data_IF_784063512402
#
_entry.id   IF_784063512402
#
_cell.length_a   1.000
_cell.length_b   1.000
_cell.length_c   1.000
_cell.angle_alpha   90.00
_cell.angle_beta   90.00
_cell.angle_gamma   90.00
#
_symmetry.space_group_name_H-M   'P 1'
#
loop_
_entity.id
_entity.type
_entity.pdbx_description
1 polymer ?
#
# COMPACT_ATOMS: atom_id res chain seq x y z
N UNK A 1 7.07 -34.83 -48.38
CA UNK A 1 5.73 -35.30 -49.16
C UNK A 1 5.36 -35.69 -48.34
N UNK A 2 4.49 -35.02 -48.22
CA UNK A 2 2.72 -35.21 -48.22
C UNK A 2 2.11 -36.24 -48.40
N UNK A 3 0.82 -36.67 -47.40
CA UNK A 3 -0.44 -36.05 -47.74
C UNK A 3 -1.39 -36.42 -45.98
N UNK A 4 -2.01 -35.37 -45.77
CA UNK A 4 -3.35 -34.93 -46.48
C UNK A 4 -4.83 -36.28 -46.09
N UNK A 5 -5.35 -35.76 -46.02
CA UNK A 5 -7.02 -36.41 -45.58
C UNK A 5 -7.59 -37.10 -44.37
N UNK A 6 -8.53 -37.63 -43.51
CA UNK A 6 -9.61 -36.76 -43.48
C UNK A 6 -10.85 -37.98 -43.42
N UNK A 7 -12.13 -38.05 -42.01
CA UNK A 7 -13.08 -38.71 -42.16
C UNK A 7 -13.51 -37.88 -41.28
N UNK A 8 -14.85 -37.94 -42.47
CA UNK A 8 -16.28 -36.98 -41.77
C UNK A 8 -17.16 -38.62 -41.05
N UNK A 9 -17.99 -38.46 -39.80
CA UNK A 9 -18.68 -39.49 -39.75
C UNK A 9 -19.63 -38.78 -38.98
N UNK A 10 -21.10 -38.15 -39.34
CA UNK A 10 -22.10 -37.77 -38.63
C UNK A 10 -22.99 -38.79 -38.25
N UNK A 11 -22.82 -39.01 -36.50
CA UNK A 11 -23.80 -39.47 -36.35
C UNK A 11 -25.00 -38.35 -35.09
N UNK A 12 -26.23 -38.17 -35.51
CA UNK A 12 -27.00 -37.75 -34.73
C UNK A 12 -27.74 -38.63 -34.03
N UNK A 13 -28.01 -38.18 -32.62
CA UNK A 13 -29.28 -38.37 -31.79
C UNK A 13 -29.24 -37.44 -30.29
N UNK A 14 -30.19 -36.58 -30.70
CA UNK A 14 -30.58 -35.63 -29.59
C UNK A 14 -30.48 -36.10 -27.99
N UNK A 15 -30.23 -35.76 -27.32
CA UNK A 15 -31.06 -35.71 -26.08
C UNK A 15 -30.94 -34.41 -25.35
N UNK A 16 -32.11 -33.65 -25.33
CA UNK A 16 -32.44 -32.47 -24.45
C UNK A 16 -32.40 -32.12 -23.19
N UNK A 17 -31.59 -31.14 -22.89
CA UNK A 17 -31.93 -30.45 -21.27
C UNK A 17 -33.09 -30.25 -21.34
N UNK A 18 -34.54 -30.38 -20.50
CA UNK A 18 -35.40 -29.13 -20.66
C UNK A 18 -35.13 -28.29 -19.66
N UNK A 19 -35.61 -27.05 -20.47
CA UNK A 19 -35.51 -25.60 -20.01
C UNK A 19 -36.21 -25.76 -18.77
N UNK A 20 -35.81 -25.36 -17.67
CA UNK A 20 -36.40 -24.21 -15.94
C UNK A 20 -35.82 -23.49 -16.05
N UNK A 21 -36.04 -22.44 -16.73
CA UNK A 21 -36.23 -20.96 -16.49
C UNK A 21 -37.43 -20.20 -15.78
N UNK A 22 -36.80 -20.30 -14.31
CA UNK A 22 -36.96 -19.04 -13.41
C UNK A 22 -36.02 -18.70 -12.63
N UNK A 23 -35.98 -17.44 -13.31
CA UNK A 23 -35.19 -16.01 -12.60
C UNK A 23 -35.50 -16.28 -11.13
N UNK A 24 -34.64 -16.29 -10.89
CA UNK A 24 -34.25 -14.89 -9.35
C UNK A 24 -33.12 -14.79 -9.42
N UNK A 25 -32.23 -13.71 -10.34
CA UNK A 25 -31.29 -13.13 -10.38
C UNK A 25 -31.48 -12.35 -8.98
N UNK A 26 -30.62 -13.24 -7.84
CA UNK A 26 -30.34 -12.00 -6.82
C UNK A 26 -28.95 -12.56 -6.90
N UNK A 27 -28.59 -11.47 -7.75
CA UNK A 27 -27.27 -10.40 -7.63
C UNK A 27 -26.76 -10.95 -6.20
N UNK A 28 -25.44 -11.07 -6.73
CA UNK A 28 -24.13 -10.29 -5.87
C UNK A 28 -24.27 -9.30 -5.16
N UNK A 29 -25.28 -9.55 -4.29
CA UNK A 29 -25.83 -8.40 -2.96
C UNK A 29 -25.65 -8.71 -1.66
N UNK A 30 -24.60 -9.21 -1.34
CA UNK A 30 -24.32 -9.68 0.05
C UNK A 30 -22.88 -8.36 0.11
N UNK A 31 -22.96 -7.31 -0.56
CA UNK A 31 -22.82 -5.90 -0.38
C UNK A 31 -23.32 -5.59 1.12
N UNK A 32 -23.96 -6.27 2.04
CA UNK A 32 -24.37 -5.44 3.36
C UNK A 32 -22.87 -4.30 3.59
N UNK A 33 -22.78 -3.44 3.06
CA UNK A 33 -23.65 -2.24 3.03
C UNK A 33 -24.45 -1.93 4.35
N UNK A 34 -23.79 -1.87 5.64
CA UNK A 34 -23.74 -0.95 6.74
C UNK A 34 -22.53 -0.33 7.03
N UNK A 35 -21.17 -1.24 6.80
CA UNK A 35 -20.22 -0.37 7.20
C UNK A 35 -19.16 0.16 6.60
N UNK A 36 -19.61 0.88 5.15
CA UNK A 36 -19.29 1.20 4.19
C UNK A 36 -18.64 2.73 4.28
N UNK A 37 -19.73 3.71 5.06
CA UNK A 37 -18.89 4.97 5.58
C UNK A 37 -18.05 4.85 6.65
N UNK A 38 -18.23 3.83 7.91
CA UNK A 38 -17.53 3.97 8.70
C UNK A 38 -15.53 3.74 8.04
N UNK A 39 -15.95 2.63 7.40
CA UNK A 39 -14.52 1.90 6.56
C UNK A 39 -14.03 3.05 5.53
N UNK A 40 -15.01 4.32 5.12
CA UNK A 40 -14.03 5.11 4.21
C UNK A 40 -13.66 6.28 5.13
N UNK A 41 -14.47 6.64 6.28
CA UNK A 41 -13.88 7.35 7.47
C UNK A 41 -12.38 7.06 7.76
N UNK A 42 -12.13 5.75 8.64
CA UNK A 42 -10.90 4.97 9.08
C UNK A 42 -9.94 4.90 7.73
N UNK A 43 -10.32 4.56 6.33
CA UNK A 43 -9.71 4.67 5.66
C UNK A 43 -8.98 6.34 5.40
N UNK A 44 -9.65 7.32 4.94
CA UNK A 44 -9.15 8.74 5.41
C UNK A 44 -8.77 8.65 7.03
N UNK A 45 -8.44 8.37 7.68
CA UNK A 45 -8.12 8.87 8.76
C UNK A 45 -6.58 8.19 8.85
N UNK A 46 -6.47 6.65 8.25
CA UNK A 46 -5.28 6.06 8.23
C UNK A 46 -4.60 6.58 6.93
N UNK A 47 -4.74 7.11 5.85
CA UNK A 47 -4.08 7.96 5.23
C UNK A 47 -3.73 9.44 5.61
N UNK A 48 -4.34 10.27 6.40
CA UNK A 48 -4.23 11.22 7.02
C UNK A 48 -3.10 10.99 7.95
N UNK A 49 -3.15 9.65 8.63
CA UNK A 49 -1.89 9.28 9.72
C UNK A 49 -0.46 9.13 9.14
N UNK A 50 -0.82 8.30 7.97
CA UNK A 50 0.14 7.96 7.15
C UNK A 50 1.02 9.33 6.67
N UNK A 51 0.41 10.24 6.19
CA UNK A 51 0.60 11.59 5.49
C UNK A 51 1.67 12.60 6.75
N UNK A 52 0.84 12.12 8.02
CA UNK A 52 1.74 12.97 9.21
C UNK A 52 2.77 12.31 9.64
N UNK A 53 2.72 11.12 9.60
CA UNK A 53 4.28 10.04 9.36
C UNK A 53 5.14 9.97 8.69
N UNK A 54 4.86 10.57 7.59
CA UNK A 54 6.29 11.09 6.13
C UNK A 54 6.75 12.72 6.85
N UNK A 55 5.47 13.39 6.98
CA UNK A 55 5.87 14.80 7.35
C UNK A 55 7.23 14.47 8.51
N UNK A 56 7.01 14.07 9.21
CA UNK A 56 7.84 13.66 10.36
C UNK A 56 8.86 12.89 10.07
N UNK A 57 8.79 12.18 9.67
CA UNK A 57 9.85 11.12 8.94
C UNK A 57 10.89 11.96 8.23
N UNK A 58 10.29 12.87 7.50
CA UNK A 58 11.03 13.75 6.17
C UNK A 58 11.78 15.02 7.30
N UNK A 59 10.60 15.66 8.46
CA UNK A 59 12.02 16.41 9.22
C UNK A 59 12.95 15.89 10.08
N UNK A 60 12.70 14.37 10.37
CA UNK A 60 13.72 13.94 11.53
C UNK A 60 15.09 13.46 10.24
N UNK A 61 14.50 13.09 9.25
CA UNK A 61 15.61 12.80 8.39
C UNK A 61 16.77 14.09 8.07
N UNK A 62 15.72 15.33 7.75
CA UNK A 62 16.87 16.65 7.68
C UNK A 62 17.71 17.05 8.77
N UNK A 63 17.11 16.46 10.20
CA UNK A 63 17.87 16.79 10.95
C UNK A 63 18.69 16.04 11.68
N UNK A 64 18.76 14.45 11.05
CA UNK A 64 20.27 13.77 10.95
C UNK A 64 20.44 13.84 9.91
N UNK A 65 20.57 14.60 9.13
CA UNK A 65 20.89 14.77 7.68
C UNK A 65 22.27 16.39 7.89
N UNK A 66 21.67 17.42 8.86
CA UNK A 66 22.76 18.37 9.40
C UNK A 66 23.63 17.93 10.16
N UNK A 67 23.65 16.83 11.24
CA UNK A 67 24.42 16.04 11.98
C UNK A 67 25.33 15.01 11.29
N UNK A 68 25.05 14.80 10.12
CA UNK A 68 26.03 13.25 9.24
C UNK A 68 27.81 14.36 9.40
N UNK A 69 27.96 15.12 8.82
CA UNK A 69 29.42 15.94 8.76
C UNK A 69 29.76 15.69 10.54
N UNK A 70 29.35 16.43 10.92
CA UNK A 70 29.74 16.31 12.51
C UNK A 70 30.36 14.57 13.32
N UNK A 71 29.02 14.07 12.69
CA UNK A 71 29.03 12.56 12.93
C UNK A 71 30.57 11.66 12.04
N UNK A 72 30.54 12.09 11.06
CA UNK A 72 32.22 11.90 10.29
C UNK A 72 32.86 11.95 10.68
N UNK A 73 33.35 13.72 11.22
CA UNK A 73 34.63 13.84 11.75
C UNK A 73 34.87 12.68 12.94
N UNK A 74 34.01 13.09 13.65
CA UNK A 74 33.98 12.05 14.72
C UNK A 74 34.40 10.67 14.64
N UNK A 75 34.30 10.04 13.50
CA UNK A 75 34.24 8.88 13.47
C UNK A 75 35.84 8.64 13.16
N UNK A 76 36.22 9.64 12.35
CA UNK A 76 37.59 9.78 11.20
C UNK A 76 38.50 10.10 12.80
N UNK A 77 38.07 10.27 13.98
CA UNK A 77 38.97 10.84 14.84
C UNK A 77 39.38 12.14 15.64
N UNK A 78 38.85 12.85 14.60
CA UNK A 78 39.00 14.74 14.71
C UNK A 78 38.09 14.96 15.85
N UNK A 79 39.29 15.68 16.87
CA UNK A 79 38.68 16.42 18.39
C UNK A 79 37.67 17.54 17.92
N UNK A 80 36.30 17.31 18.04
CA UNK A 80 35.02 18.00 18.12
C UNK A 80 35.07 19.51 19.29
N UNK A 81 34.39 20.41 18.68
CA UNK A 81 34.98 21.48 19.81
C UNK A 81 33.46 20.83 20.72
N UNK A 82 33.58 21.62 22.01
CA UNK A 82 32.37 21.47 22.84
C UNK A 82 31.34 21.79 22.20
N UNK A 83 30.86 23.09 21.68
CA UNK A 83 29.58 23.45 21.10
C UNK A 83 28.94 22.03 19.93
N UNK A 84 30.08 21.69 19.36
CA UNK A 84 29.72 20.23 18.26
C UNK A 84 29.62 19.25 18.65
N UNK A 85 30.28 19.18 20.36
CA UNK A 85 29.87 17.86 21.06
C UNK A 85 28.60 17.86 21.28
N UNK A 86 28.11 18.95 21.96
CA UNK A 86 26.30 18.85 22.63
C UNK A 86 25.40 19.30 21.04
N UNK A 87 26.48 19.81 19.96
CA UNK A 87 25.40 19.15 18.54
C UNK A 87 25.39 17.82 18.53
N UNK A 88 26.48 17.00 18.21
CA UNK A 88 26.33 15.65 18.43
C UNK A 88 25.69 14.93 18.98
N UNK A 89 25.78 15.49 20.57
CA UNK A 89 24.52 14.60 21.56
C UNK A 89 23.33 14.64 20.84
N UNK A 90 22.86 16.16 20.94
CA UNK A 90 21.53 16.46 20.49
C UNK A 90 20.95 15.19 18.87
N UNK A 91 22.42 15.54 18.06
CA UNK A 91 22.07 15.17 17.03
C UNK A 91 21.73 13.22 17.11
N UNK A 92 22.95 12.62 18.14
CA UNK A 92 22.39 11.32 18.33
C UNK A 92 20.75 11.00 18.75
N UNK A 93 20.62 11.61 19.68
CA UNK A 93 19.17 11.58 19.79
C UNK A 93 17.62 11.70 19.08
N UNK A 94 18.18 12.63 17.59
CA UNK A 94 17.45 12.62 16.59
C UNK A 94 17.92 11.48 15.83
N UNK A 95 18.97 10.38 15.56
CA UNK A 95 19.14 9.32 14.91
C UNK A 95 17.76 8.14 15.46
N UNK A 96 17.93 8.38 16.73
CA UNK A 96 17.71 7.52 17.53
C UNK A 96 15.62 8.19 17.26
N UNK A 97 15.64 9.38 17.04
CA UNK A 97 13.79 9.84 16.93
C UNK A 97 13.67 9.47 15.24
N UNK A 98 14.69 9.11 14.26
CA UNK A 98 14.25 8.73 13.37
C UNK A 98 14.06 6.97 13.12
N UNK A 99 14.56 6.30 13.63
CA UNK A 99 14.51 4.67 13.85
C UNK A 99 13.06 4.96 13.87
N UNK A 100 12.50 5.56 14.64
CA UNK A 100 11.02 5.56 15.81
C UNK A 100 9.97 6.02 14.42
N UNK A 101 10.19 7.29 14.32
CA UNK A 101 9.43 7.78 12.69
C UNK A 101 9.55 7.12 11.76
N UNK A 102 10.59 6.26 11.75
CA UNK A 102 10.52 5.18 10.28
C UNK A 102 9.94 3.99 10.85
N UNK A 103 9.51 3.37 12.00
CA UNK A 103 8.83 2.51 12.33
C UNK A 103 7.52 2.35 12.17
N UNK A 104 6.88 4.20 12.54
CA UNK A 104 5.90 4.38 12.79
C UNK A 104 4.85 4.82 10.97
N UNK A 105 5.78 4.75 10.32
CA UNK A 105 5.95 5.16 8.76
C UNK A 105 5.63 3.60 8.45
N UNK A 106 6.10 2.97 8.94
CA UNK A 106 5.81 1.51 7.99
C UNK A 106 4.58 0.95 9.02
N UNK A 107 4.14 1.58 10.28
CA UNK A 107 2.90 1.17 10.85
C UNK A 107 1.47 1.52 10.14
N UNK A 108 2.29 3.02 9.16
CA UNK A 108 0.75 3.71 9.19
C UNK A 108 0.55 3.48 7.55
N UNK A 109 1.67 2.74 6.68
CA UNK A 109 1.92 2.39 5.80
C UNK A 109 1.03 0.92 5.55
N UNK A 110 1.40 0.29 6.43
CA UNK A 110 0.00 -1.23 6.13
C UNK A 110 -1.13 -0.86 6.96
N UNK A 111 -1.35 -0.17 7.45
CA UNK A 111 -2.53 0.50 7.57
C UNK A 111 -3.41 1.29 6.56
N UNK A 112 -2.41 2.08 6.16
CA UNK A 112 -3.11 2.32 4.73
C UNK A 112 -3.25 1.73 3.71
N UNK A 113 -3.43 0.39 3.23
CA UNK A 113 -3.30 -0.31 2.66
C UNK A 113 -4.70 -0.57 1.62
N UNK A 114 -5.76 -0.67 2.85
CA UNK A 114 -7.28 -0.77 2.42
C UNK A 114 -7.53 0.09 1.49
N UNK A 115 -6.94 1.51 1.71
CA UNK A 115 -7.26 2.66 1.13
C UNK A 115 -6.45 2.32 -0.93
N UNK A 116 -5.52 2.10 -0.62
CA UNK A 116 -4.91 1.31 -2.02
C UNK A 116 -6.15 0.54 -2.91
N UNK A 117 -6.49 -0.30 -2.30
CA UNK A 117 -7.97 -1.12 -2.78
C UNK A 117 -9.23 -0.57 -2.84
N UNK A 118 -9.30 0.12 -2.83
CA UNK A 118 -10.22 1.22 -2.76
C UNK A 118 -10.23 2.44 -3.99
N UNK A 119 -9.21 2.82 -3.72
CA UNK A 119 -8.65 3.56 -5.02
C UNK A 119 -8.47 2.68 -6.12
N UNK A 120 -8.26 1.51 -6.41
CA UNK A 120 -7.64 0.15 -7.43
C UNK A 120 -9.25 -0.06 -7.57
N UNK A 121 -10.30 -0.38 -7.14
CA UNK A 121 -11.50 -0.57 -7.22
C UNK A 121 -12.41 0.34 -8.17
N UNK A 122 -12.05 2.02 -7.59
CA UNK A 122 -13.00 2.87 -8.01
C UNK A 122 -12.02 3.01 -9.59
N UNK A 123 -11.18 3.07 -9.54
CA UNK A 123 -10.50 3.25 -10.67
C UNK A 123 -11.04 2.25 -11.90
N UNK A 124 -10.49 0.80 -11.35
CA UNK A 124 -11.43 -0.19 -12.14
C UNK A 124 -12.51 -0.03 -12.60
N UNK A 125 -13.61 0.16 -12.05
CA UNK A 125 -14.95 0.47 -12.14
C UNK A 125 -15.02 1.47 -13.33
N UNK A 126 -14.84 2.60 -13.46
CA UNK A 126 -14.47 3.79 -14.50
C UNK A 126 -13.89 3.04 -15.94
N UNK A 127 -13.04 1.96 -15.95
CA UNK A 127 -12.34 1.39 -17.25
C UNK A 127 -13.58 0.70 -17.97
N UNK A 128 -14.73 0.01 -17.89
CA UNK A 128 -15.86 -0.91 -18.10
C UNK A 128 -16.69 0.00 -18.74
N UNK A 129 -16.74 1.61 -18.64
CA UNK A 129 -17.84 2.27 -19.56
C UNK A 129 -17.07 2.76 -20.66
#
# INVERSE_FOLDING_TARGET
MARVNGVKGETSAQELPTISDKDTVTSEEELESVEGSQDIDEILNSLKTLLSSVEKLQKVRQEVGDIKPLIGRMLDGELVTGEELEQLKTGVSSLFRLVRAHSDHQAALAKAQPARDLLDRVLKDRKVT
#
